data_IF_743717703607
#
_entry.id   IF_743717703607
#
_cell.length_a   1.000
_cell.length_b   1.000
_cell.length_c   1.000
_cell.angle_alpha   90.00
_cell.angle_beta   90.00
_cell.angle_gamma   90.00
#
_symmetry.space_group_name_H-M   'P 1'
#
loop_
_entity.id
_entity.type
_entity.pdbx_description
1 polymer ?
#
# COMPACT_ATOMS: atom_id res chain seq x y z
N UNK A 1 -13.93 -18.87 18.51
CA UNK A 1 -14.00 -18.64 16.87
C UNK A 1 -12.28 -18.47 16.10
N UNK A 2 -12.45 -18.78 15.30
CA UNK A 2 -10.87 -18.29 14.71
C UNK A 2 -10.69 -17.32 14.13
N UNK A 3 -9.56 -16.45 14.26
CA UNK A 3 -9.33 -14.81 13.89
C UNK A 3 -9.62 -14.88 12.65
N UNK A 4 -9.78 -13.65 12.02
CA UNK A 4 -9.58 -12.97 11.03
C UNK A 4 -8.48 -13.06 10.25
N UNK A 5 -7.19 -13.77 10.93
CA UNK A 5 -5.68 -13.97 9.96
C UNK A 5 -5.63 -15.69 9.29
N UNK A 6 -6.60 -16.39 10.83
CA UNK A 6 -6.79 -17.54 10.38
C UNK A 6 -7.62 -17.86 9.50
N UNK A 7 -9.15 -17.51 9.34
CA UNK A 7 -9.61 -17.26 8.16
C UNK A 7 -9.55 -16.98 6.91
N UNK A 8 -8.61 -16.03 6.02
CA UNK A 8 -7.72 -15.39 5.59
C UNK A 8 -6.82 -16.58 5.28
N UNK A 9 -6.04 -17.08 6.11
CA UNK A 9 -5.07 -18.34 5.24
C UNK A 9 -5.13 -19.39 5.43
N UNK A 10 -6.35 -20.02 5.87
CA UNK A 10 -7.20 -21.08 5.68
C UNK A 10 -7.66 -20.79 4.05
N UNK A 11 -8.62 -19.55 3.46
CA UNK A 11 -9.11 -19.65 2.40
C UNK A 11 -7.92 -19.27 1.25
N UNK A 12 -6.56 -18.92 1.65
CA UNK A 12 -5.32 -18.84 0.65
C UNK A 12 -5.49 -20.50 0.53
N UNK A 13 -5.03 -21.36 1.48
CA UNK A 13 -4.48 -22.54 1.08
C UNK A 13 -5.96 -23.62 0.59
N UNK A 14 -6.45 -23.07 0.31
CA UNK A 14 -8.21 -23.83 -0.20
C UNK A 14 -8.87 -24.73 1.08
N UNK A 15 -8.42 -24.32 2.42
CA UNK A 15 -8.71 -25.19 3.39
C UNK A 15 -10.49 -25.00 3.17
N UNK A 16 -10.97 -25.88 4.29
CA UNK A 16 -12.48 -24.98 4.18
C UNK A 16 -13.01 -24.08 5.49
N UNK A 17 -13.30 -23.09 5.34
CA UNK A 17 -13.91 -22.03 5.84
C UNK A 17 -15.26 -22.05 6.06
N UNK A 18 -15.79 -21.09 7.40
CA UNK A 18 -17.13 -20.99 7.74
C UNK A 18 -17.62 -20.15 7.07
N UNK A 19 -17.14 -18.89 6.03
CA UNK A 19 -16.90 -17.69 5.13
C UNK A 19 -16.15 -17.58 4.12
N UNK A 20 -16.46 -16.76 3.59
CA UNK A 20 -15.43 -16.14 2.38
C UNK A 20 -14.60 -14.82 3.01
N UNK A 21 -13.68 -14.65 3.37
CA UNK A 21 -13.15 -13.48 3.93
C UNK A 21 -13.13 -12.23 2.90
N UNK A 22 -13.53 -11.29 3.23
CA UNK A 22 -13.95 -10.16 2.68
C UNK A 22 -12.87 -8.89 2.66
N UNK A 23 -12.21 -8.12 1.82
CA UNK A 23 -11.55 -7.04 1.58
C UNK A 23 -11.57 -6.49 0.47
N UNK A 24 -11.55 -4.86 0.94
CA UNK A 24 -11.81 -4.32 -0.34
C UNK A 24 -10.63 -3.22 0.12
N UNK A 25 -9.74 -2.49 -1.29
CA UNK A 25 -8.98 -1.85 -1.40
C UNK A 25 -9.16 -0.09 -2.10
N UNK A 26 -8.92 1.10 -1.27
CA UNK A 26 -9.02 1.98 -2.13
C UNK A 26 -8.20 2.98 -2.02
N UNK A 27 -8.08 3.88 -3.24
CA UNK A 27 -7.02 4.92 -3.21
C UNK A 27 -7.32 6.17 -2.17
N UNK A 28 -6.81 6.58 -1.14
CA UNK A 28 -6.65 7.44 -0.56
C UNK A 28 -6.45 8.61 -0.16
N UNK A 29 -5.86 9.22 -2.00
CA UNK A 29 -5.22 10.17 -2.33
C UNK A 29 -5.86 10.85 -3.75
N UNK A 30 -6.23 11.41 -4.04
CA UNK A 30 -6.47 11.99 -5.47
C UNK A 30 -5.61 11.43 -6.29
N UNK A 31 -6.16 11.70 -7.82
CA UNK A 31 -5.30 10.92 -9.23
C UNK A 31 -4.27 11.45 -9.04
N UNK A 32 -4.13 13.14 -8.78
CA UNK A 32 -3.15 14.33 -8.76
C UNK A 32 -1.70 13.99 -7.65
N UNK A 33 -2.35 13.56 -6.70
CA UNK A 33 -1.85 13.55 -5.52
C UNK A 33 -0.98 11.98 -5.92
N UNK A 34 -0.92 10.83 -6.21
CA UNK A 34 -0.73 9.54 -6.36
C UNK A 34 0.87 9.66 -7.00
N UNK A 35 0.97 10.28 -7.13
CA UNK A 35 2.63 10.47 -7.63
C UNK A 35 3.76 11.38 -7.01
N UNK A 36 2.76 12.54 -6.01
CA UNK A 36 3.72 13.50 -5.75
C UNK A 36 3.70 13.40 -3.90
N UNK A 37 3.95 11.78 -3.21
CA UNK A 37 4.22 11.98 -1.50
C UNK A 37 5.19 11.59 -1.33
N UNK A 38 6.38 11.83 -2.17
CA UNK A 38 8.00 11.63 -2.02
C UNK A 38 8.09 13.44 -1.42
N UNK A 39 8.84 13.45 -0.11
CA UNK A 39 9.30 14.57 0.84
C UNK A 39 7.60 15.75 1.02
N UNK A 40 6.27 14.58 1.04
CA UNK A 40 5.48 15.19 1.55
C UNK A 40 4.43 14.75 2.38
N UNK A 41 4.75 15.39 3.69
CA UNK A 41 4.16 14.99 4.61
C UNK A 41 2.53 15.22 4.91
N UNK A 42 1.90 15.75 4.05
CA UNK A 42 0.41 15.99 3.87
C UNK A 42 -0.31 14.70 3.00
N UNK A 43 0.37 13.97 1.96
CA UNK A 43 0.11 12.67 1.49
C UNK A 43 0.49 12.01 2.60
N UNK A 44 1.41 11.65 3.00
CA UNK A 44 1.67 10.60 4.27
C UNK A 44 0.75 10.15 5.15
N UNK A 45 0.59 11.61 5.79
CA UNK A 45 -0.76 11.69 6.73
C UNK A 45 -1.89 11.24 6.67
N UNK A 46 -2.27 11.25 4.95
CA UNK A 46 -3.71 11.26 4.50
C UNK A 46 -3.78 9.71 3.85
N UNK A 47 -2.65 9.29 3.54
CA UNK A 47 -2.21 7.90 3.61
C UNK A 47 -2.53 6.97 4.79
N UNK A 48 -2.25 7.78 5.93
CA UNK A 48 -2.11 6.92 7.44
C UNK A 48 -3.26 7.03 7.77
N UNK A 49 -4.28 8.00 7.79
CA UNK A 49 -6.01 8.47 7.96
C UNK A 49 -6.86 7.60 7.21
N UNK A 50 -6.73 7.47 5.98
CA UNK A 50 -7.32 6.86 5.21
C UNK A 50 -7.51 5.55 5.42
N UNK A 51 -6.23 5.22 5.92
CA UNK A 51 -6.04 3.43 6.06
C UNK A 51 -6.69 3.23 7.46
N UNK A 52 -6.64 3.61 8.34
CA UNK A 52 -7.36 4.50 9.82
C UNK A 52 -8.50 3.86 9.61
N UNK A 53 -8.93 4.71 9.28
CA UNK A 53 -10.49 5.42 8.94
C UNK A 53 -11.32 4.21 8.25
N UNK A 54 -10.24 3.54 7.12
CA UNK A 54 -11.58 2.53 6.73
C UNK A 54 -11.29 0.98 7.57
N UNK A 55 -10.27 0.88 7.89
CA UNK A 55 -10.28 -0.45 9.27
C UNK A 55 -10.94 -0.07 10.25
N UNK A 56 -11.45 0.83 10.97
CA UNK A 56 -12.07 1.33 11.63
C UNK A 56 -13.78 0.98 11.78
N UNK A 57 -14.18 1.38 10.35
CA UNK A 57 -15.64 1.96 10.00
C UNK A 57 -15.80 0.69 9.19
N UNK A 58 -15.36 -0.03 8.04
CA UNK A 58 -15.68 -1.53 7.37
C UNK A 58 -15.18 -2.26 8.26
N UNK A 59 -14.06 -2.48 8.87
CA UNK A 59 -13.53 -4.17 9.37
C UNK A 59 -13.31 -4.93 8.60
N UNK A 60 -12.64 -5.10 7.83
CA UNK A 60 -12.77 -5.68 6.50
C UNK A 60 -11.95 -7.32 7.13
N UNK A 61 -11.98 -8.19 6.68
CA UNK A 61 -11.26 -9.21 7.11
C UNK A 61 -9.20 -9.05 6.83
N UNK A 62 -8.97 -8.70 5.63
CA UNK A 62 -7.83 -8.28 5.14
C UNK A 62 -8.05 -6.58 4.38
N UNK A 63 -6.33 -6.05 4.65
CA UNK A 63 -6.50 -5.15 4.12
C UNK A 63 -4.99 -4.87 3.36
N UNK A 64 -5.29 -4.42 2.41
CA UNK A 64 -4.05 -3.98 1.12
C UNK A 64 -3.68 -2.65 1.46
N UNK A 65 -2.39 -2.49 1.58
CA UNK A 65 -1.33 -0.99 1.93
C UNK A 65 -1.39 -0.93 0.93
N UNK A 66 -1.95 0.66 0.48
CA UNK A 66 -2.06 1.08 -0.92
C UNK A 66 -0.69 1.88 -1.22
N UNK A 67 0.30 1.84 -1.61
CA UNK A 67 1.39 2.61 -1.92
C UNK A 67 1.47 4.59 -2.76
N UNK A 68 0.16 5.11 -1.75
CA UNK A 68 -0.59 6.24 -2.50
C UNK A 68 0.40 7.33 -2.19
N UNK A 69 0.68 8.02 -3.22
CA UNK A 69 2.03 9.04 -3.22
C UNK A 69 3.48 8.85 -3.87
N UNK A 70 3.45 7.17 -4.26
CA UNK A 70 4.49 6.99 -4.59
C UNK A 70 4.57 6.11 -6.35
N UNK A 71 3.36 6.10 -7.27
CA UNK A 71 3.31 5.42 -8.21
C UNK A 71 4.17 6.00 -9.63
N UNK A 72 5.07 7.03 -9.23
CA UNK A 72 5.71 7.68 -10.37
C UNK A 72 7.41 6.89 -9.80
N UNK A 73 7.83 6.35 -10.42
CA UNK A 73 9.06 5.82 -10.01
C UNK A 73 10.24 7.08 -10.52
N UNK A 74 10.98 7.57 -9.50
CA UNK A 74 11.96 8.26 -9.69
C UNK A 74 13.29 8.10 -10.52
N UNK A 75 12.95 8.03 -11.69
CA UNK A 75 14.48 7.75 -12.31
C UNK A 75 14.43 8.70 -13.69
N UNK A 76 15.95 9.13 -14.29
CA UNK A 76 16.58 10.08 -14.78
C UNK A 76 15.73 10.12 -15.97
N UNK A 77 14.86 8.71 -16.58
CA UNK A 77 13.92 8.75 -17.77
C UNK A 77 12.43 8.84 -17.49
N UNK A 78 12.23 9.63 -16.36
CA UNK A 78 10.84 9.05 -16.50
C UNK A 78 9.81 10.22 -17.60
N UNK A 79 9.57 9.42 -18.32
CA UNK A 79 8.46 10.50 -19.09
C UNK A 79 7.05 9.42 -19.18
N UNK A 80 6.39 9.40 -19.23
CA UNK A 80 5.10 9.26 -19.36
C UNK A 80 4.42 9.06 -20.74
N UNK A 81 5.59 9.36 -21.44
CA UNK A 81 5.31 8.61 -22.94
C UNK A 81 6.82 8.32 -23.21
N UNK A 82 7.15 7.19 -22.72
CA UNK A 82 7.74 5.81 -23.00
C UNK A 82 7.21 5.82 -24.52
N UNK A 83 8.25 6.03 -25.67
CA UNK A 83 7.80 5.76 -27.04
C UNK A 83 8.70 4.99 -27.65
N UNK A 84 9.68 3.85 -27.00
CA UNK A 84 10.51 3.63 -27.58
C UNK A 84 11.18 2.60 -26.31
N UNK A 85 11.60 1.24 -26.84
CA UNK A 85 12.59 0.04 -25.90
C UNK A 85 14.01 0.85 -25.60
N UNK A 86 14.80 1.49 -26.42
CA UNK A 86 15.94 2.25 -26.14
C UNK A 86 15.51 2.99 -24.66
N UNK A 87 14.55 4.28 -24.49
CA UNK A 87 13.71 4.59 -23.28
C UNK A 87 13.80 3.86 -22.21
N UNK A 88 13.24 2.65 -22.20
CA UNK A 88 13.27 1.86 -21.32
C UNK A 88 14.47 1.30 -20.61
N UNK A 89 15.68 0.85 -22.11
CA UNK A 89 16.95 0.25 -21.58
C UNK A 89 17.71 1.43 -20.73
N UNK A 90 17.50 2.87 -20.89
CA UNK A 90 18.34 4.09 -20.42
C UNK A 90 17.66 4.17 -18.69
N UNK A 91 16.31 3.35 -18.30
CA UNK A 91 15.76 4.11 -16.99
C UNK A 91 17.31 3.23 -15.58
N UNK A 92 17.54 4.17 -15.04
CA UNK A 92 18.73 3.87 -13.92
C UNK A 92 17.96 3.35 -12.72
N UNK A 93 18.28 2.17 -11.83
CA UNK A 93 18.07 1.50 -11.03
C UNK A 93 18.06 2.58 -9.46
N UNK A 94 17.20 2.73 -8.94
CA UNK A 94 17.15 3.37 -7.36
C UNK A 94 17.69 2.71 -6.78
N UNK A 95 18.78 2.59 -6.28
CA UNK A 95 18.83 1.77 -4.06
C UNK A 95 18.11 1.64 -3.58
N UNK A 96 18.00 0.61 -2.56
CA UNK A 96 17.55 0.61 -1.46
C UNK A 96 17.11 1.84 -0.03
N UNK A 97 18.71 2.89 -0.91
CA UNK A 97 18.77 3.74 0.29
C UNK A 97 17.66 4.95 -0.40
N UNK A 98 17.44 5.19 -1.43
CA UNK A 98 16.66 6.14 -2.18
C UNK A 98 15.45 6.56 -1.16
N UNK A 99 15.55 8.18 -1.03
CA UNK A 99 14.31 8.53 0.15
C UNK A 99 13.27 7.84 -0.72
N UNK A 100 12.74 7.54 -1.63
CA UNK A 100 11.54 7.35 -2.53
C UNK A 100 11.10 5.95 -2.00
N UNK A 101 11.90 4.96 -1.58
CA UNK A 101 12.10 3.09 -1.21
C UNK A 101 11.63 3.55 0.58
N UNK A 102 12.64 4.35 1.02
CA UNK A 102 12.95 4.64 2.48
C UNK A 102 11.44 4.97 3.00
N UNK A 103 10.86 5.96 2.33
CA UNK A 103 9.78 6.71 2.73
C UNK A 103 8.12 5.99 2.85
N UNK A 104 8.63 5.02 1.69
CA UNK A 104 7.09 3.98 1.26
C UNK A 104 7.66 3.22 2.53
N UNK A 105 8.18 2.19 2.91
CA UNK A 105 8.74 1.59 4.03
C UNK A 105 7.77 2.70 5.34
N UNK A 106 8.46 3.36 5.64
CA UNK A 106 8.05 4.35 6.91
C UNK A 106 6.38 4.71 7.03
N UNK A 107 5.64 4.69 5.56
CA UNK A 107 4.37 4.69 5.44
C UNK A 107 3.78 3.41 5.89
N UNK A 108 4.29 2.27 5.35
CA UNK A 108 4.24 1.16 5.83
C UNK A 108 4.15 0.70 6.88
N UNK A 109 4.79 1.29 7.96
CA UNK A 109 5.39 0.97 8.93
C UNK A 109 4.32 1.99 9.88
N UNK A 110 3.94 3.06 9.20
CA UNK A 110 2.99 3.64 10.23
C UNK A 110 1.61 3.54 10.36
N UNK A 111 1.14 3.09 8.47
CA UNK A 111 -0.13 2.30 8.90
C UNK A 111 -0.47 0.80 9.66
N UNK A 112 0.61 0.18 9.79
CA UNK A 112 0.51 -0.91 10.64
C UNK A 112 0.94 -0.71 12.24
N UNK A 113 1.30 0.57 12.26
CA UNK A 113 0.78 1.39 13.79
C UNK A 113 -0.55 1.45 14.12
N UNK A 114 -1.25 2.12 13.24
CA UNK A 114 -2.84 2.28 13.34
C UNK A 114 -3.60 1.17 13.62
N UNK A 115 -2.91 -0.10 13.58
CA UNK A 115 -4.05 -0.88 13.55
C UNK A 115 -3.69 -1.89 14.70
N UNK A 116 -4.68 -1.80 15.71
CA UNK A 116 -4.45 -2.70 17.12
C UNK A 116 -3.74 -3.57 17.34
N UNK A 117 -3.19 -4.47 17.99
CA UNK A 117 -2.85 -5.73 18.83
C UNK A 117 -3.86 -7.01 18.47
N UNK A 118 -4.63 -6.25 18.99
CA UNK A 118 -5.72 -7.36 18.19
C UNK A 118 -6.39 -7.83 17.41
N UNK A 119 -5.97 -6.68 15.88
CA UNK A 119 -6.03 -6.82 14.56
C UNK A 119 -4.66 -7.74 13.93
N UNK A 120 -4.30 -8.33 14.22
CA UNK A 120 -3.07 -9.15 13.42
C UNK A 120 -3.78 -9.47 12.08
N UNK A 121 -4.50 -8.86 11.19
CA UNK A 121 -4.88 -9.35 10.21
C UNK A 121 -4.05 -7.97 8.99
N UNK A 122 -2.92 -8.05 8.93
CA UNK A 122 -2.26 -7.39 7.55
C UNK A 122 -1.44 -8.73 6.79
N UNK A 123 -1.89 -8.77 5.70
CA UNK A 123 -0.85 -9.32 4.43
C UNK A 123 -0.82 -8.65 3.54
#
# INVERSE_FOLDING_TARGET
>A
MASKRDLVFRAIRGDEVERVPVGFWFHFVTLEEKGQGLNNPRIFQKSVDGHRNYVERIRPDFVKIMSDGFFLYPSNVYSPKVSSIQELVSIESIGEEHPWIQQQVEVVQAIRKTFSVDRKSVV
#
